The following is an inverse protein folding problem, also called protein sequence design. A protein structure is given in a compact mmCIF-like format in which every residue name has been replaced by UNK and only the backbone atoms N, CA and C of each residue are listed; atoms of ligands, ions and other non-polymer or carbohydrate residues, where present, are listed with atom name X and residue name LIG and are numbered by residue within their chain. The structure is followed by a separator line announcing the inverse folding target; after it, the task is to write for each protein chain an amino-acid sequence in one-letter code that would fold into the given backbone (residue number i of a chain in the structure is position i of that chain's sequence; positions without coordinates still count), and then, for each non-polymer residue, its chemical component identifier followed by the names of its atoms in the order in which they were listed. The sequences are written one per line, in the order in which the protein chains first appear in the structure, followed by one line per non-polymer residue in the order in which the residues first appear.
data_IF_718969423143
#
_entry.id   IF_718969423143
#
_cell.length_a   1.000
_cell.length_b   1.000
_cell.length_c   1.000
_cell.angle_alpha   90.00
_cell.angle_beta   90.00
_cell.angle_gamma   90.00
#
_symmetry.space_group_name_H-M   'P 1'
#
loop_
_entity.id
_entity.type
_entity.pdbx_description
1 polymer ?
#
# COMPACT_ATOMS: atom_id res chain seq x y z
N UNK A 1 -42.53 1.21 46.66
CA UNK A 1 -41.23 0.38 45.32
C UNK A 1 -40.90 1.07 44.19
N UNK A 2 -39.62 1.61 43.91
CA UNK A 2 -39.48 2.59 43.00
C UNK A 2 -38.35 1.59 41.98
N UNK A 3 -39.16 1.32 41.13
CA UNK A 3 -38.56 0.59 39.47
C UNK A 3 -37.60 2.07 39.12
N UNK A 4 -36.04 1.47 39.08
CA UNK A 4 -35.36 2.09 38.55
C UNK A 4 -35.08 1.45 37.15
N UNK A 5 -35.41 2.46 35.78
CA UNK A 5 -35.21 2.20 35.01
C UNK A 5 -33.45 2.71 34.23
N UNK A 6 -33.07 1.28 34.08
CA UNK A 6 -31.68 1.79 33.22
C UNK A 6 -31.90 1.87 32.11
N UNK A 7 -31.70 3.10 31.29
CA UNK A 7 -31.94 3.48 30.20
C UNK A 7 -30.28 3.19 29.49
N UNK A 8 -30.27 1.52 28.91
CA UNK A 8 -28.78 1.41 27.98
C UNK A 8 -28.85 2.24 27.02
N UNK A 9 -27.82 3.49 27.23
CA UNK A 9 -27.53 4.03 26.04
C UNK A 9 -26.73 3.41 25.43
N UNK A 10 -26.92 2.73 23.96
CA UNK A 10 -26.20 2.45 23.35
C UNK A 10 -24.74 3.58 22.30
N UNK A 11 -23.85 3.20 22.70
CA UNK A 11 -22.96 4.67 22.22
C UNK A 11 -22.94 3.69 20.93
N UNK A 12 -23.50 4.24 19.78
CA UNK A 12 -22.79 4.17 17.81
C UNK A 12 -21.70 4.09 17.74
N UNK A 13 -21.34 2.27 17.63
CA UNK A 13 -20.22 2.44 16.93
C UNK A 13 -20.01 2.83 15.53
N UNK A 14 -19.15 3.92 15.84
CA UNK A 14 -18.10 4.59 14.41
C UNK A 14 -17.46 3.93 14.09
N UNK A 15 -17.40 2.91 12.95
CA UNK A 15 -16.27 2.82 12.51
C UNK A 15 -15.79 3.78 11.31
N UNK A 16 -14.52 4.33 11.56
CA UNK A 16 -13.61 5.31 10.94
C UNK A 16 -12.87 4.34 9.72
N UNK A 17 -13.70 4.56 8.97
CA UNK A 17 -12.68 4.15 7.58
C UNK A 17 -11.34 5.00 7.17
N UNK A 18 -10.53 4.62 7.53
CA UNK A 18 -8.66 4.67 7.24
C UNK A 18 -9.29 6.09 6.27
N UNK A 19 -8.52 7.36 6.27
CA UNK A 19 -8.31 7.86 5.24
C UNK A 19 -7.60 7.13 4.01
N UNK A 20 -6.66 6.51 4.52
CA UNK A 20 -5.42 6.01 3.54
C UNK A 20 -5.99 4.18 3.41
N UNK A 21 -6.86 4.31 2.57
CA UNK A 21 -7.51 3.20 2.33
C UNK A 21 -7.94 3.21 0.57
N UNK A 22 -7.79 1.57 0.09
CA UNK A 22 -8.52 1.22 -1.22
C UNK A 22 -8.55 -0.13 -1.26
N UNK A 23 -9.26 -0.87 -2.11
CA UNK A 23 -8.94 -2.51 -2.40
C UNK A 23 -9.09 -2.17 -4.15
N UNK A 24 -8.13 -2.62 -4.89
CA UNK A 24 -7.63 -2.87 -6.26
C UNK A 24 -7.25 -4.49 -6.47
N UNK A 25 -7.97 -4.74 -7.34
CA UNK A 25 -6.97 -5.81 -8.34
C UNK A 25 -5.74 -6.05 -8.74
N UNK A 26 -4.98 -7.08 -7.56
CA UNK A 26 -3.22 -7.96 -7.95
C UNK A 26 -3.45 -8.04 -9.90
N UNK A 27 -2.87 -7.42 -10.47
CA UNK A 27 -2.15 -7.87 -11.63
C UNK A 27 -1.05 -8.18 -12.22
N UNK A 28 -0.24 -8.53 -10.77
CA UNK A 28 0.74 -9.47 -10.97
C UNK A 28 0.77 -10.93 -10.71
N UNK A 29 1.07 -11.92 -11.96
CA UNK A 29 0.74 -13.10 -11.73
C UNK A 29 1.97 -13.88 -11.25
N UNK A 30 3.02 -13.00 -10.67
CA UNK A 30 4.30 -13.77 -9.97
C UNK A 30 4.02 -13.37 -8.70
N UNK A 31 3.19 -12.38 -8.33
CA UNK A 31 2.43 -12.70 -6.65
C UNK A 31 1.67 -13.28 -6.11
N UNK A 32 1.91 -13.37 -4.74
CA UNK A 32 1.24 -14.33 -3.97
C UNK A 32 -0.54 -14.17 -3.71
N UNK A 33 -1.06 -12.82 -4.27
CA UNK A 33 -1.93 -12.10 -4.24
C UNK A 33 -2.95 -12.24 -5.63
N UNK A 34 -2.22 -12.58 -6.43
CA UNK A 34 -2.50 -12.53 -7.92
C UNK A 34 -3.97 -12.68 -7.72
N UNK A 35 -5.00 -11.98 -8.45
CA UNK A 35 -6.29 -11.89 -8.98
C UNK A 35 -6.66 -11.74 -8.22
N UNK A 36 -6.57 -11.27 -6.74
CA UNK A 36 -6.78 -11.27 -5.48
C UNK A 36 -7.10 -9.35 -5.48
N UNK A 37 -8.29 -8.76 -4.72
CA UNK A 37 -8.09 -7.31 -4.63
C UNK A 37 -7.45 -6.89 -3.05
N UNK A 38 -6.14 -6.61 -3.36
CA UNK A 38 -5.26 -6.02 -2.07
C UNK A 38 -5.56 -4.33 -2.07
N UNK A 39 -5.11 -4.42 -0.62
CA UNK A 39 -4.69 -2.67 -0.31
C UNK A 39 -4.47 -2.41 1.35
N UNK A 40 -4.35 -1.34 1.52
CA UNK A 40 -4.13 -2.20 3.38
C UNK A 40 -4.65 -2.71 4.31
N UNK A 41 -6.26 -3.01 4.14
CA UNK A 41 -7.10 -3.62 5.05
C UNK A 41 -6.74 -5.09 4.64
N UNK A 42 -5.93 -5.42 3.19
CA UNK A 42 -5.86 -6.80 3.30
C UNK A 42 -4.69 -7.46 4.02
N UNK A 43 -3.78 -6.56 4.37
CA UNK A 43 -2.41 -7.02 4.55
C UNK A 43 -2.57 -6.50 6.31
N UNK A 44 -3.76 -6.86 7.29
CA UNK A 44 -3.44 -6.42 8.44
C UNK A 44 -2.10 -6.90 9.02
N UNK A 45 -2.18 -6.35 10.40
CA UNK A 45 -0.51 -6.29 10.99
C UNK A 45 0.77 -6.83 10.21
N UNK A 46 0.88 -6.45 8.55
CA UNK A 46 2.11 -5.83 8.09
C UNK A 46 2.31 -4.57 8.30
N UNK A 47 3.71 -3.72 7.84
CA UNK A 47 4.04 -3.11 7.62
C UNK A 47 3.64 -2.67 5.87
N UNK A 48 3.11 -1.52 5.28
CA UNK A 48 2.38 -1.54 4.20
C UNK A 48 3.11 -0.50 2.95
N UNK A 49 3.70 -0.86 2.29
CA UNK A 49 4.65 0.38 1.40
C UNK A 49 3.94 0.32 0.12
N UNK A 50 3.57 1.77 -0.30
CA UNK A 50 2.46 1.85 -1.17
C UNK A 50 3.17 2.94 -2.33
N UNK A 51 3.32 2.54 -3.53
CA UNK A 51 4.18 3.22 -4.37
C UNK A 51 3.19 3.21 -5.35
N UNK A 52 3.51 4.72 -5.65
CA UNK A 52 2.53 5.44 -7.07
C UNK A 52 3.36 5.99 -8.11
N UNK A 53 3.04 5.53 -9.43
CA UNK A 53 3.48 6.00 -10.54
C UNK A 53 2.75 5.37 -11.89
N UNK A 54 3.43 5.85 -12.88
CA UNK A 54 3.18 4.85 -14.52
C UNK A 54 3.53 3.98 -14.62
N UNK A 55 3.14 3.17 -15.36
CA UNK A 55 3.83 2.07 -15.72
C UNK A 55 4.57 2.48 -17.13
N UNK A 56 4.25 3.27 -17.50
CA UNK A 56 5.03 3.25 -19.10
C UNK A 56 6.40 4.45 -18.89
N UNK A 57 6.52 4.80 -17.64
CA UNK A 57 7.86 6.13 -17.26
C UNK A 57 8.63 5.18 -16.62
N UNK A 58 10.28 5.30 -17.37
CA UNK A 58 11.39 4.19 -16.49
C UNK A 58 11.55 4.55 -15.35
N UNK A 59 11.56 6.13 -14.81
CA UNK A 59 11.93 5.88 -13.45
C UNK A 59 11.09 5.67 -12.17
N UNK A 60 10.09 5.37 -13.12
CA UNK A 60 8.88 4.61 -11.93
C UNK A 60 8.89 3.45 -12.07
N UNK A 61 9.05 2.49 -13.19
CA UNK A 61 9.43 1.21 -13.49
C UNK A 61 10.96 1.07 -12.70
N UNK A 62 12.01 1.90 -12.75
CA UNK A 62 12.98 1.95 -11.91
C UNK A 62 13.08 1.86 -10.18
N UNK A 63 12.16 3.06 -9.78
CA UNK A 63 12.06 2.84 -8.44
C UNK A 63 10.96 1.83 -7.89
N UNK A 64 10.53 1.68 -8.71
CA UNK A 64 9.76 0.02 -8.45
C UNK A 64 10.39 -1.62 -7.89
N UNK A 65 11.24 -1.60 -8.98
CA UNK A 65 12.35 -2.51 -9.01
C UNK A 65 13.43 -2.11 -7.72
N UNK A 66 13.34 -1.27 -7.39
CA UNK A 66 14.62 -1.21 -6.07
C UNK A 66 13.75 -1.25 -5.01
N UNK A 67 12.26 -0.98 -4.53
CA UNK A 67 11.44 -1.18 -3.34
C UNK A 67 11.58 -2.61 -3.44
N UNK A 68 10.58 -2.90 -4.61
CA UNK A 68 11.05 -4.65 -4.59
C UNK A 68 12.28 -5.54 -3.83
N UNK A 69 13.12 -4.57 -4.35
CA UNK A 69 14.56 -5.74 -4.20
C UNK A 69 14.15 -5.45 -2.45
N UNK A 70 14.25 -4.38 -1.98
CA UNK A 70 13.94 -4.14 -0.10
C UNK A 70 13.55 -4.94 -0.06
N UNK A 71 11.80 -5.26 -0.16
CA UNK A 71 10.43 -5.82 0.31
C UNK A 71 10.92 -7.52 0.21
N UNK A 72 11.71 -7.60 -1.16
CA UNK A 72 12.22 -9.44 -1.20
C UNK A 72 12.94 -9.71 -0.09
N UNK A 73 14.32 -8.72 -0.06
CA UNK A 73 15.15 -8.80 1.17
C UNK A 73 14.72 -9.26 2.72
N UNK A 74 13.42 -7.66 2.80
CA UNK A 74 12.97 -7.94 4.44
C UNK A 74 11.86 -9.43 4.38
N UNK A 75 11.10 -9.54 3.36
CA UNK A 75 10.51 -10.68 3.37
C UNK A 75 10.76 -11.98 3.46
N UNK A 76 12.27 -12.22 2.59
CA UNK A 76 13.32 -13.32 3.06
C UNK A 76 13.78 -13.59 4.82
N UNK A 77 14.00 -12.24 5.03
CA UNK A 77 14.24 -12.32 6.91
C UNK A 77 13.14 -13.00 7.32
N UNK A 78 11.61 -13.18 7.34
CA UNK A 78 10.81 -13.60 8.03
C UNK A 78 10.05 -11.90 8.55
N UNK A 79 10.32 -11.01 7.48
CA UNK A 79 9.55 -9.47 8.42
C UNK A 79 7.98 -9.15 7.73
N UNK A 80 6.93 -8.90 8.28
CA UNK A 80 5.71 -9.08 7.99
C UNK A 80 5.55 -7.38 7.48
N UNK A 81 5.96 -7.65 6.07
CA UNK A 81 6.14 -5.71 5.10
C UNK A 81 5.56 -6.58 4.11
N UNK A 82 4.65 -5.63 3.12
CA UNK A 82 4.02 -5.73 2.28
C UNK A 82 4.14 -4.59 1.23
N UNK A 83 4.44 -4.76 -0.20
CA UNK A 83 5.06 -4.02 -1.04
C UNK A 83 3.70 -3.56 -2.02
N UNK A 84 3.15 -2.51 -2.44
CA UNK A 84 1.94 -2.64 -3.39
C UNK A 84 2.12 -1.03 -4.05
N UNK A 85 2.60 -1.75 -5.73
CA UNK A 85 2.75 -0.62 -6.52
C UNK A 85 1.73 -0.38 -7.20
N UNK A 86 0.83 1.09 -6.94
CA UNK A 86 -0.30 1.74 -7.29
C UNK A 86 -0.14 2.46 -8.74
N UNK A 87 -0.75 1.91 -10.14
CA UNK A 87 -0.35 2.93 -11.19
C UNK A 87 -1.31 4.02 -11.53
N UNK A 88 -1.11 4.79 -11.93
CA UNK A 88 -2.64 4.98 -12.44
C UNK A 88 -3.35 4.92 -13.46
N UNK A 89 -4.65 4.11 -13.11
CA UNK A 89 -5.62 3.85 -14.34
C UNK A 89 -5.44 3.93 -15.50
N UNK A 90 -5.16 5.10 -16.41
CA UNK A 90 -5.15 5.41 -17.85
C UNK A 90 -4.07 4.47 -18.41
N UNK A 91 -3.12 3.41 -17.51
CA UNK A 91 -1.90 3.19 -17.94
C UNK A 91 -2.52 1.17 -17.57
N UNK A 92 -3.73 0.78 -17.41
CA UNK A 92 -3.27 -0.46 -17.19
C UNK A 92 -3.10 -1.41 -17.80
N UNK A 93 -2.99 -1.61 -19.32
CA UNK A 93 -2.84 -2.54 -19.62
C UNK A 93 -1.28 -2.47 -20.21
N UNK A 94 -0.12 -1.45 -19.43
CA UNK A 94 0.83 -1.49 -19.62
C UNK A 94 1.69 -2.31 -18.50
N UNK A 95 0.84 -2.88 -17.49
CA UNK A 95 1.33 -3.64 -16.22
C UNK A 95 2.84 -4.37 -16.40
N UNK A 96 2.64 -4.85 -17.40
CA UNK A 96 3.95 -5.90 -17.98
C UNK A 96 5.18 -4.89 -17.39
N UNK A 97 5.22 -3.85 -17.82
CA UNK A 97 6.27 -2.91 -17.28
C UNK A 97 7.05 -3.19 -15.50
N UNK A 98 6.37 -3.33 -15.12
CA UNK A 98 6.12 -3.76 -13.69
C UNK A 98 6.29 -4.93 -12.84
N UNK A 99 5.37 -6.16 -13.80
CA UNK A 99 5.24 -7.20 -13.29
C UNK A 99 6.66 -8.34 -14.23
N UNK A 100 6.57 -7.72 -14.79
CA UNK A 100 7.56 -9.07 -15.58
C UNK A 100 9.09 -8.95 -14.55
N UNK A 101 9.69 -8.07 -13.59
CA UNK A 101 10.65 -8.76 -12.83
C UNK A 101 10.16 -8.33 -11.95
N UNK A 102 9.85 -8.26 -11.55
CA UNK A 102 8.66 -8.22 -9.69
C UNK A 102 8.03 -9.26 -9.03
N UNK A 103 7.58 -9.62 -7.97
CA UNK A 103 7.10 -10.26 -6.96
C UNK A 103 6.03 -10.08 -6.25
N UNK A 104 5.99 -8.70 -6.17
CA UNK A 104 5.02 -7.92 -5.09
C UNK A 104 3.64 -7.70 -5.94
N UNK A 105 2.91 -7.49 -5.00
CA UNK A 105 1.37 -6.76 -5.77
C UNK A 105 1.77 -6.00 -6.71
N UNK A 106 1.08 -5.92 -7.62
CA UNK A 106 1.02 -4.69 -8.70
C UNK A 106 -0.54 -4.19 -8.63
N UNK A 107 -0.90 -2.94 -8.72
CA UNK A 107 -2.56 -2.55 -8.88
C UNK A 107 -2.69 -1.36 -10.13
N UNK A 108 -3.55 -1.36 -11.01
CA UNK A 108 -4.29 -0.45 -11.50
C UNK A 108 -5.29 0.50 -11.03
N UNK A 109 -5.27 1.55 -10.50
CA UNK A 109 -5.78 2.79 -10.04
C UNK A 109 -7.15 2.74 -11.01
N UNK A 110 -8.45 2.26 -9.97
CA UNK A 110 -9.46 2.50 -11.39
C UNK A 110 -10.10 3.56 -11.79
N UNK A 111 -11.37 3.30 -13.13
CA UNK A 111 -11.39 4.77 -13.72
C UNK A 111 -11.76 5.91 -13.06
N UNK A 112 -11.82 6.00 -11.56
CA UNK A 112 -12.21 7.18 -10.97
C UNK A 112 -10.88 7.96 -10.16
N UNK A 113 -9.89 7.05 -10.34
CA UNK A 113 -8.79 7.54 -9.56
C UNK A 113 -9.01 7.44 -8.24
N UNK A 114 -9.75 6.82 -7.48
CA UNK A 114 -10.00 7.03 -5.84
C UNK A 114 -8.62 7.00 -5.24
N UNK A 115 -7.71 5.53 -5.33
CA UNK A 115 -6.49 5.74 -4.26
C UNK A 115 -5.67 7.11 -4.57
N UNK A 116 -5.40 7.80 -5.59
CA UNK A 116 -4.28 8.65 -6.11
C UNK A 116 -5.03 9.57 -5.58
N UNK A 117 -6.39 9.84 -5.55
CA UNK A 117 -7.37 10.89 -5.43
C UNK A 117 -7.48 11.50 -3.82
N UNK A 118 -7.35 10.27 -3.17
CA UNK A 118 -7.95 10.06 -2.07
C UNK A 118 -6.96 10.44 -1.07
N UNK A 119 -5.65 10.07 -1.37
CA UNK A 119 -4.30 9.62 -0.83
C UNK A 119 -3.30 11.32 -1.00
N UNK A 120 -4.33 12.10 -2.13
CA UNK A 120 -3.50 12.90 -2.12
C UNK A 120 -1.65 12.82 -3.36
N UNK A 121 -1.90 11.44 -4.11
CA UNK A 121 -0.64 11.05 -4.40
C UNK A 121 -0.22 11.63 -5.74
N UNK A 122 1.16 11.62 -6.07
CA UNK A 122 1.98 11.95 -7.58
C UNK A 122 2.73 11.27 -7.50
N UNK A 123 3.50 11.49 -8.81
CA UNK A 123 4.09 10.10 -9.62
C UNK A 123 5.58 10.04 -8.41
N UNK A 124 5.89 8.62 -8.33
CA UNK A 124 6.40 8.52 -7.63
C UNK A 124 6.94 8.33 -5.94
N UNK A 125 5.68 9.06 -5.71
CA UNK A 125 5.28 9.22 -4.39
C UNK A 125 4.93 7.36 -3.48
N UNK A 126 6.15 7.33 -2.33
CA UNK A 126 5.77 6.11 -1.38
C UNK A 126 5.34 6.90 -0.04
N UNK A 127 4.37 6.15 0.39
CA UNK A 127 3.56 6.13 1.36
C UNK A 127 3.79 4.62 2.17
N UNK A 128 4.33 5.01 3.65
CA UNK A 128 3.92 3.59 4.17
C UNK A 128 3.10 3.90 5.67
N UNK A 129 2.63 2.58 5.86
CA UNK A 129 1.71 2.72 6.88
C UNK A 129 2.72 1.49 7.80
N UNK A 130 1.76 2.03 9.59
CA UNK A 130 2.62 0.96 10.52
C UNK A 130 1.42 -0.46 10.29
N UNK A 131 1.82 -1.04 11.20
CA UNK A 131 0.84 -2.28 11.97
C UNK A 131 -0.88 -2.28 11.70
N UNK A 132 -0.88 -0.88 12.23
CA UNK A 132 -2.53 -0.44 12.71
C UNK A 132 -3.04 0.08 11.50
N UNK A 133 -2.28 0.23 10.33
CA UNK A 133 -2.50 0.89 9.22
C UNK A 133 -2.42 2.84 9.16
N UNK A 134 -1.81 3.01 10.09
CA UNK A 134 -1.42 4.45 10.20
C UNK A 134 -0.52 5.09 9.34
N UNK A 135 -0.86 6.20 8.59
CA UNK A 135 0.73 6.56 7.98
C UNK A 135 1.65 7.01 8.67
N UNK A 136 2.37 6.63 8.60
CA UNK A 136 4.19 7.08 9.09
C UNK A 136 4.96 7.13 8.35
N UNK A 137 5.32 7.62 7.28
CA UNK A 137 5.71 7.82 6.15
C UNK A 137 5.32 8.25 4.77
N UNK A 138 5.89 10.11 4.54
CA UNK A 138 5.21 10.07 2.82
C UNK A 138 6.09 10.99 2.48
N UNK A 139 7.44 10.87 1.18
CA UNK A 139 7.69 11.49 0.16
C UNK A 139 8.03 10.69 -1.18
N UNK A 140 8.15 11.96 -1.55
CA UNK A 140 7.97 11.70 -3.50
C UNK A 140 9.87 11.12 -3.66
N UNK A 141 9.93 10.06 -4.09
CA UNK A 141 11.11 9.02 -4.40
C UNK A 141 11.94 9.39 -5.85
N UNK A 142 11.77 10.81 -6.55
CA UNK A 142 12.22 10.94 -8.00
C UNK A 142 13.67 10.99 -7.47
N UNK A 143 13.68 11.32 -6.25
CA UNK A 143 15.69 11.39 -6.09
C UNK A 143 16.36 10.26 -5.88
N UNK A 144 16.11 9.93 -5.08
CA UNK A 144 16.16 8.31 -5.25
C UNK A 144 15.36 7.38 -3.59
N UNK A 145 15.69 6.31 -3.41
CA UNK A 145 15.39 5.25 -2.55
C UNK A 145 15.72 6.27 -1.01
N UNK A 146 15.03 6.53 -0.22
CA UNK A 146 15.71 6.82 1.38
C UNK A 146 16.45 5.99 2.05
N UNK A 147 18.40 6.21 1.95
CA UNK A 147 19.24 5.17 2.32
C UNK A 147 18.52 4.14 3.76
N UNK A 148 17.90 5.06 4.38
CA UNK A 148 17.41 4.68 5.76
C UNK A 148 16.52 3.31 5.98
N UNK A 149 15.36 3.62 4.81
CA UNK A 149 14.16 3.07 4.36
C UNK A 149 14.04 1.79 5.05
N UNK A 150 15.03 0.68 4.82
CA UNK A 150 15.17 -0.46 5.50
C UNK A 150 14.93 -0.75 6.89
N UNK A 151 16.01 -0.01 7.51
CA UNK A 151 16.08 0.41 9.25
C UNK A 151 14.65 1.17 9.59
N UNK A 152 14.08 2.15 8.79
CA UNK A 152 13.11 2.39 9.29
C UNK A 152 11.97 0.88 9.07
N UNK A 153 11.72 0.25 8.61
CA UNK A 153 10.60 -0.47 8.38
C UNK A 153 10.79 -1.14 9.22
N UNK A 154 12.08 -1.95 9.48
CA UNK A 154 12.51 -2.76 10.66
C UNK A 154 11.90 -2.48 11.60
N UNK A 155 12.26 -1.33 11.95
CA UNK A 155 12.14 -0.27 13.59
C UNK A 155 10.15 -0.19 13.61
N UNK A 156 9.40 -0.59 12.38
CA UNK A 156 7.91 -0.39 12.73
C UNK A 156 7.51 -1.90 13.01
N UNK A 157 8.35 -3.28 12.67
CA UNK A 157 7.53 -4.25 13.26
C UNK A 157 8.77 -4.70 14.49
N UNK A 158 9.24 -4.05 14.91
CA UNK A 158 9.35 -4.35 16.53
C UNK A 158 9.04 -3.83 17.52
#
# INVERSE_FOLDING_TARGET
MKIIKYLLMALPLTVTVSQYNYSLEDLNSSSETYGSNVGPEYFINHVTLHYFGYFTWGTCTSRFGQLNTIYEDLKSQGYNVELIGVANGSQSSSSGNWTSSNNSPVCADNSSGDAWSNWGASQRDLFILNTNGDLVFHENITSGIPSDLESMIIDLLI
#
